data_IF_653721204823
#
_entry.id   IF_653721204823
#
_cell.length_a   1.000
_cell.length_b   1.000
_cell.length_c   1.000
_cell.angle_alpha   90.00
_cell.angle_beta   90.00
_cell.angle_gamma   90.00
#
_symmetry.space_group_name_H-M   'P 1'
#
loop_
_entity.id
_entity.type
_entity.pdbx_description
1 polymer ?
#
# COMPACT_ATOMS: atom_id res chain seq x y z
N UNK A 1 -83.05 53.15 15.31
CA UNK A 1 -82.51 52.22 16.26
C UNK A 1 -81.44 51.43 15.72
N UNK A 2 -80.21 52.05 15.18
CA UNK A 2 -79.26 51.58 17.08
C UNK A 2 -79.61 49.57 17.05
N UNK A 3 -78.00 48.88 17.15
CA UNK A 3 -76.53 49.17 16.96
C UNK A 3 -76.58 47.40 16.32
N UNK A 4 -75.44 47.34 16.30
CA UNK A 4 -73.73 47.09 16.96
C UNK A 4 -73.00 46.61 15.82
N UNK A 5 -71.60 46.80 16.20
CA UNK A 5 -70.92 46.34 14.56
C UNK A 5 -70.20 45.30 16.07
N UNK A 6 -69.88 44.08 15.77
CA UNK A 6 -68.99 43.17 16.50
C UNK A 6 -67.79 43.19 15.80
N UNK A 7 -67.38 43.03 16.53
CA UNK A 7 -65.48 42.99 16.69
C UNK A 7 -64.67 41.98 15.80
N UNK A 8 -64.40 41.50 15.20
CA UNK A 8 -63.37 40.23 15.42
C UNK A 8 -62.21 40.42 15.48
N UNK A 9 -61.47 39.74 16.87
CA UNK A 9 -59.88 39.74 17.35
C UNK A 9 -59.43 39.00 16.03
N UNK A 10 -58.69 39.35 15.39
CA UNK A 10 -57.34 38.98 14.84
C UNK A 10 -56.50 38.38 15.62
N UNK A 11 -56.12 37.04 15.59
CA UNK A 11 -55.22 36.79 16.66
C UNK A 11 -54.05 36.51 15.88
N UNK A 12 -53.28 37.66 16.16
CA UNK A 12 -51.64 37.38 16.00
C UNK A 12 -51.21 36.45 16.50
N UNK A 13 -50.41 35.86 15.13
CA UNK A 13 -49.56 34.41 14.81
C UNK A 13 -48.37 35.10 15.30
N UNK A 14 -47.49 34.62 16.50
CA UNK A 14 -46.43 34.62 16.76
C UNK A 14 -45.32 34.67 15.45
N UNK A 15 -44.96 35.36 15.23
CA UNK A 15 -43.99 35.33 13.76
C UNK A 15 -42.46 34.90 14.45
N UNK A 16 -42.01 33.78 14.20
CA UNK A 16 -41.55 32.95 14.58
C UNK A 16 -40.08 33.34 13.62
N UNK A 17 -39.55 34.34 14.45
CA UNK A 17 -38.48 34.55 13.68
C UNK A 17 -37.28 33.66 13.35
N UNK A 18 -37.25 33.61 11.99
CA UNK A 18 -35.88 32.39 11.71
C UNK A 18 -34.41 33.12 12.11
N UNK A 19 -34.69 32.82 13.58
CA UNK A 19 -33.25 33.38 14.13
C UNK A 19 -32.18 32.55 13.14
N UNK A 20 -31.20 33.24 12.11
CA UNK A 20 -30.45 33.14 11.29
C UNK A 20 -29.06 32.66 11.91
N UNK A 21 -29.20 31.24 12.40
CA UNK A 21 -28.33 30.13 13.21
C UNK A 21 -27.23 30.36 12.71
N UNK A 22 -26.56 30.73 11.10
CA UNK A 22 -25.34 31.00 10.47
C UNK A 22 -24.71 31.92 11.61
N UNK A 23 -25.65 33.03 12.14
CA UNK A 23 -25.18 34.26 13.42
C UNK A 23 -24.62 33.48 14.57
N UNK A 24 -25.26 32.59 15.05
CA UNK A 24 -25.05 31.92 16.49
C UNK A 24 -23.80 30.69 16.67
N UNK A 25 -23.50 30.58 15.51
CA UNK A 25 -21.92 29.49 15.74
C UNK A 25 -20.93 30.25 15.70
N UNK A 26 -20.01 30.05 16.75
CA UNK A 26 -18.51 30.03 16.55
C UNK A 26 -18.19 29.77 14.78
N UNK A 27 -16.81 30.68 14.77
CA UNK A 27 -16.25 30.56 13.30
C UNK A 27 -15.46 29.36 13.37
N UNK A 28 -15.26 28.39 14.12
CA UNK A 28 -14.10 27.30 14.51
C UNK A 28 -15.42 26.01 14.19
N UNK A 29 -16.27 26.38 14.14
CA UNK A 29 -17.51 25.20 13.48
C UNK A 29 -17.85 25.35 12.33
N UNK A 30 -17.97 26.81 11.92
CA UNK A 30 -18.18 26.99 10.27
C UNK A 30 -17.18 26.31 9.94
N UNK A 31 -15.73 26.94 9.83
CA UNK A 31 -14.39 26.35 9.57
C UNK A 31 -14.68 24.89 9.17
N UNK A 32 -15.07 23.97 10.68
CA UNK A 32 -14.94 22.95 10.37
C UNK A 32 -15.94 22.21 9.12
N UNK A 33 -17.41 22.90 9.36
CA UNK A 33 -17.97 22.67 8.32
C UNK A 33 -18.01 22.86 7.12
N UNK A 34 -17.08 23.69 6.57
CA UNK A 34 -16.26 24.01 5.46
C UNK A 34 -14.96 22.80 4.64
N UNK A 35 -14.96 22.42 6.49
CA UNK A 35 -13.74 21.34 5.94
C UNK A 35 -14.26 20.06 5.06
N UNK A 36 -15.58 19.88 5.08
CA UNK A 36 -16.20 18.62 4.57
C UNK A 36 -16.37 19.16 3.16
N UNK A 37 -16.42 20.83 2.88
CA UNK A 37 -16.36 20.99 1.27
C UNK A 37 -15.41 20.64 0.25
N UNK A 38 -15.54 20.52 -0.79
CA UNK A 38 -15.00 21.06 -1.78
C UNK A 38 -14.14 22.52 -2.31
N UNK A 39 -13.13 22.88 -1.96
CA UNK A 39 -12.22 23.93 -2.05
C UNK A 39 -12.80 25.27 -2.83
N UNK A 40 -13.79 25.18 -4.11
CA UNK A 40 -14.52 25.92 -5.23
C UNK A 40 -15.95 25.79 -4.31
N UNK A 41 -16.48 24.71 -3.99
CA UNK A 41 -18.00 25.40 -2.76
C UNK A 41 -17.71 25.86 -1.61
N UNK A 42 -16.53 25.47 -1.05
CA UNK A 42 -16.09 26.23 0.44
C UNK A 42 -15.82 27.73 -0.07
N UNK A 43 -15.18 28.27 -1.03
CA UNK A 43 -15.45 29.71 -1.53
C UNK A 43 -16.43 30.48 -2.27
N UNK A 44 -17.08 29.32 -2.78
CA UNK A 44 -18.99 30.20 -3.35
C UNK A 44 -19.27 29.90 -2.02
N UNK A 45 -18.95 29.71 -0.96
CA UNK A 45 -20.24 30.08 0.45
C UNK A 45 -19.95 31.15 0.63
N UNK A 46 -18.79 32.55 0.16
CA UNK A 46 -18.94 33.82 -0.07
C UNK A 46 -20.07 34.54 -0.29
N UNK A 47 -20.69 33.93 -1.18
CA UNK A 47 -21.75 34.56 -1.84
C UNK A 47 -23.10 34.31 -0.81
N UNK A 48 -23.01 33.23 0.47
CA UNK A 48 -24.33 33.12 1.06
C UNK A 48 -24.52 34.15 2.34
N UNK A 49 -23.16 34.62 2.49
CA UNK A 49 -22.95 35.41 3.95
C UNK A 49 -21.90 36.20 4.03
N UNK A 50 -21.78 37.38 4.29
CA UNK A 50 -20.21 38.21 4.03
C UNK A 50 -19.52 37.64 5.06
N UNK A 51 -20.02 36.93 6.54
CA UNK A 51 -19.50 36.38 7.64
C UNK A 51 -18.45 35.01 6.94
N UNK A 52 -19.26 34.07 5.76
CA UNK A 52 -18.26 33.00 5.27
C UNK A 52 -17.12 33.48 4.52
N UNK A 53 -17.02 34.53 4.44
CA UNK A 53 -16.17 35.00 2.64
C UNK A 53 -14.66 35.52 3.48
N UNK A 54 -14.51 34.70 4.94
CA UNK A 54 -12.86 34.69 5.63
C UNK A 54 -12.46 33.40 5.81
N UNK A 55 -13.87 32.66 6.29
CA UNK A 55 -13.68 31.12 6.98
C UNK A 55 -12.66 30.28 6.37
N UNK A 56 -13.10 30.17 5.07
CA UNK A 56 -12.90 29.30 3.81
C UNK A 56 -10.58 29.40 4.35
N UNK A 57 -10.46 30.49 4.39
CA UNK A 57 -8.74 30.71 4.90
C UNK A 57 -8.33 29.94 6.03
N UNK A 58 -9.20 29.70 6.91
CA UNK A 58 -8.34 28.94 7.93
C UNK A 58 -8.98 27.61 7.77
N UNK A 59 -10.24 27.05 6.93
CA UNK A 59 -10.28 25.56 7.02
C UNK A 59 -9.45 24.57 6.88
N UNK A 60 -9.43 23.38 8.63
CA UNK A 60 -8.37 22.50 8.56
C UNK A 60 -8.35 21.69 7.17
N UNK A 61 -8.90 21.35 6.14
CA UNK A 61 -9.09 20.37 5.39
C UNK A 61 -8.88 21.12 3.73
N UNK A 62 -8.32 21.09 3.06
CA UNK A 62 -8.04 20.98 1.58
C UNK A 62 -8.68 20.16 0.69
N UNK A 63 -9.65 20.06 0.25
CA UNK A 63 -10.17 19.15 -0.87
C UNK A 63 -10.74 19.88 -2.01
N UNK A 64 -9.64 19.10 -3.11
CA UNK A 64 -9.75 19.31 -4.23
C UNK A 64 -10.49 18.55 -5.19
N UNK A 65 -11.51 18.04 -5.24
CA UNK A 65 -12.23 16.80 -6.16
C UNK A 65 -12.84 17.49 -7.26
N UNK A 66 -12.36 16.75 -8.21
CA UNK A 66 -12.84 16.80 -9.95
C UNK A 66 -13.10 15.62 -10.76
N UNK A 67 -14.70 15.38 -10.26
CA UNK A 67 -15.01 13.67 -11.18
C UNK A 67 -15.20 14.11 -12.64
N UNK A 68 -15.59 15.71 -12.88
CA UNK A 68 -15.59 15.89 -14.44
C UNK A 68 -14.77 15.31 -15.26
N UNK A 69 -14.56 15.16 -16.53
CA UNK A 69 -13.31 15.14 -17.44
C UNK A 69 -12.89 16.37 -17.75
N UNK A 70 -11.61 16.68 -17.60
CA UNK A 70 -10.83 17.83 -17.74
C UNK A 70 -10.37 18.22 -19.13
N UNK A 71 -10.62 19.09 -20.26
CA UNK A 71 -9.50 19.64 -20.65
C UNK A 71 -8.12 20.15 -20.42
N UNK A 72 -7.28 20.46 -21.10
CA UNK A 72 -6.31 21.55 -21.03
C UNK A 72 -6.70 22.53 -20.24
N UNK A 73 -7.53 22.99 -20.49
CA UNK A 73 -7.83 24.28 -20.47
C UNK A 73 -8.61 24.14 -18.80
N UNK A 74 -9.38 23.15 -18.64
CA UNK A 74 -9.77 22.84 -17.07
C UNK A 74 -8.56 22.78 -15.75
N UNK A 75 -7.76 21.62 -16.25
CA UNK A 75 -6.69 21.60 -16.06
C UNK A 75 -5.76 23.31 -15.33
N UNK A 76 -5.36 24.01 -16.19
CA UNK A 76 -5.00 25.42 -16.10
C UNK A 76 -6.10 26.42 -15.36
N UNK A 77 -7.28 26.33 -15.46
CA UNK A 77 -8.29 27.19 -14.47
C UNK A 77 -8.00 26.18 -12.93
N UNK A 78 -8.02 24.99 -13.12
CA UNK A 78 -7.99 24.39 -11.54
C UNK A 78 -6.51 24.73 -11.05
N UNK A 79 -5.90 24.95 -11.54
CA UNK A 79 -4.33 25.49 -11.21
C UNK A 79 -4.15 27.00 -10.56
N UNK A 80 -4.71 27.60 -11.40
CA UNK A 80 -4.69 29.23 -11.35
C UNK A 80 -5.63 29.12 -9.62
N UNK A 81 -6.82 28.51 -9.53
CA UNK A 81 -7.84 28.50 -8.64
C UNK A 81 -7.09 28.24 -7.39
N UNK A 82 -6.09 26.76 -7.57
CA UNK A 82 -5.44 26.73 -6.29
C UNK A 82 -3.97 27.20 -6.11
N UNK A 83 -3.60 27.98 -7.20
CA UNK A 83 -2.46 28.98 -6.94
C UNK A 83 -3.09 30.04 -5.81
N UNK A 84 -3.82 30.42 -6.11
CA UNK A 84 -4.85 31.68 -5.81
C UNK A 84 -5.14 31.64 -4.49
N UNK A 85 -5.58 30.27 -4.41
CA UNK A 85 -6.05 29.57 -3.07
C UNK A 85 -5.79 29.55 -1.90
N UNK A 86 -4.28 28.83 -2.20
CA UNK A 86 -2.61 28.70 -0.96
C UNK A 86 -2.26 30.12 -1.11
N UNK A 87 -2.09 31.04 -2.14
CA UNK A 87 -1.86 32.25 -1.69
C UNK A 87 -2.68 33.61 -0.45
N UNK A 88 -3.82 33.14 -0.93
CA UNK A 88 -5.07 33.91 0.16
C UNK A 88 -5.00 32.77 1.32
N UNK A 89 -4.74 31.86 1.73
CA UNK A 89 -4.73 31.27 2.76
C UNK A 89 -3.91 32.14 4.09
N UNK A 90 -4.79 31.77 5.09
CA UNK A 90 -4.34 31.94 6.22
C UNK A 90 -2.54 30.99 7.10
N UNK A 91 -1.47 31.56 6.28
CA UNK A 91 -0.30 30.95 6.86
C UNK A 91 -0.40 30.29 8.24
N UNK A 92 -1.04 31.17 9.13
CA UNK A 92 -0.84 30.28 10.54
C UNK A 92 -1.92 29.23 10.91
N UNK A 93 -2.94 29.10 9.92
CA UNK A 93 -3.72 28.05 9.89
C UNK A 93 -3.32 26.53 9.58
N UNK A 94 -2.84 25.39 10.40
CA UNK A 94 -2.23 24.28 9.95
C UNK A 94 -3.64 23.84 8.96
N UNK A 95 -2.75 23.16 7.84
CA UNK A 95 -3.88 22.03 7.06
C UNK A 95 -3.56 20.73 7.76
N UNK A 96 -4.51 19.94 8.10
CA UNK A 96 -5.31 18.85 8.75
C UNK A 96 -4.81 17.99 7.70
N UNK A 97 -5.30 18.02 6.33
CA UNK A 97 -5.92 17.35 5.24
C UNK A 97 -5.52 17.90 3.75
N UNK A 98 -4.80 17.72 2.94
CA UNK A 98 -4.62 17.84 1.62
C UNK A 98 -5.45 16.83 0.90
N UNK A 99 -6.12 16.56 0.21
CA UNK A 99 -6.86 15.97 -1.03
C UNK A 99 -7.28 16.19 -2.33
N UNK A 100 -6.51 15.36 -3.30
CA UNK A 100 -6.46 16.20 -4.32
C UNK A 100 -6.82 14.75 -5.08
N UNK A 101 -8.17 15.03 -5.58
CA UNK A 101 -8.57 13.53 -6.65
C UNK A 101 -8.80 14.22 -7.98
N UNK A 102 -8.28 14.24 -9.30
CA UNK A 102 -8.20 14.26 -10.25
C UNK A 102 -9.42 13.38 -11.50
N UNK A 103 -10.02 13.24 -11.71
CA UNK A 103 -11.08 12.41 -12.97
C UNK A 103 -10.46 12.39 -14.43
N UNK A 104 -10.70 11.76 -15.11
CA UNK A 104 -9.87 11.94 -16.14
C UNK A 104 -10.06 13.15 -17.23
N UNK A 105 -9.00 13.12 -17.75
CA UNK A 105 -8.66 14.33 -18.88
C UNK A 105 -7.82 14.14 -19.90
N UNK A 106 -8.16 15.28 -20.77
CA UNK A 106 -7.53 14.89 -22.00
C UNK A 106 -5.36 14.82 -22.04
N UNK A 107 -5.21 13.86 -22.69
CA UNK A 107 -4.08 12.89 -22.36
C UNK A 107 -2.92 12.75 -23.84
N UNK A 108 -3.33 14.05 -24.39
CA UNK A 108 -2.18 13.85 -25.90
C UNK A 108 -0.59 13.26 -25.10
N UNK A 109 -0.06 14.06 -24.06
CA UNK A 109 1.07 14.12 -23.66
C UNK A 109 1.42 14.46 -22.58
N UNK A 110 2.21 14.33 -21.24
CA UNK A 110 2.84 14.59 -20.55
C UNK A 110 2.24 16.33 -19.98
N UNK A 111 1.07 16.37 -19.27
CA UNK A 111 0.42 17.63 -18.59
C UNK A 111 1.25 18.23 -18.19
N UNK A 112 2.37 19.16 -17.98
CA UNK A 112 3.24 19.58 -16.79
C UNK A 112 1.79 20.12 -15.69
N UNK A 113 1.11 20.55 -16.30
CA UNK A 113 0.57 21.43 -15.60
C UNK A 113 -0.48 20.51 -14.12
N UNK A 114 -0.65 18.88 -14.33
CA UNK A 114 -1.50 18.37 -13.47
C UNK A 114 -0.08 17.84 -12.02
N UNK A 115 1.10 17.55 -13.03
CA UNK A 115 2.44 17.66 -12.33
C UNK A 115 2.30 18.79 -11.31
N UNK A 116 2.69 20.41 -11.91
CA UNK A 116 2.07 21.39 -10.70
C UNK A 116 1.04 21.33 -9.63
N UNK A 117 0.35 20.45 -10.11
CA UNK A 117 -1.06 20.41 -9.09
C UNK A 117 -0.68 19.36 -7.90
N UNK A 118 -0.44 18.69 -8.09
CA UNK A 118 -0.06 17.57 -7.34
C UNK A 118 1.57 18.03 -6.40
N UNK A 119 2.54 18.61 -6.93
CA UNK A 119 3.53 19.77 -6.38
C UNK A 119 2.93 20.38 -5.61
N UNK A 120 1.94 21.55 -5.79
CA UNK A 120 1.54 22.39 -5.17
C UNK A 120 0.61 21.63 -3.98
N UNK A 121 0.19 20.91 -4.41
CA UNK A 121 -0.56 19.42 -2.79
C UNK A 121 0.31 19.64 -1.94
N UNK A 122 1.45 19.16 -2.36
CA UNK A 122 3.06 18.53 -1.62
C UNK A 122 3.20 19.31 -0.63
N UNK A 123 3.34 20.70 -1.49
CA UNK A 123 4.14 21.77 -0.48
C UNK A 123 3.25 22.38 0.64
N UNK A 124 2.07 22.06 0.45
CA UNK A 124 0.62 22.52 1.56
C UNK A 124 1.11 22.48 3.06
N UNK A 125 2.31 21.72 3.71
CA UNK A 125 2.90 21.46 4.77
C UNK A 125 1.63 20.58 5.48
N UNK A 126 0.88 19.70 5.12
CA UNK A 126 -0.03 19.19 5.51
C UNK A 126 -0.14 17.50 6.44
N UNK A 127 -0.72 17.72 7.45
CA UNK A 127 -0.72 16.38 8.13
C UNK A 127 -0.97 15.24 7.42
N UNK A 128 -1.89 15.12 6.63
CA UNK A 128 -2.36 14.27 5.85
C UNK A 128 -2.61 14.76 4.28
N UNK A 129 -1.85 13.98 3.56
CA UNK A 129 -1.59 14.10 1.96
C UNK A 129 -2.24 12.76 1.38
N UNK A 130 -3.11 13.04 0.29
CA UNK A 130 -4.14 12.10 -0.34
C UNK A 130 -4.31 12.57 -1.93
N UNK A 131 -3.47 11.90 -2.93
CA UNK A 131 -3.42 12.13 -4.07
C UNK A 131 -4.14 11.15 -4.64
N UNK A 132 -5.11 11.22 -5.48
CA UNK A 132 -5.85 10.51 -6.84
C UNK A 132 -5.72 10.77 -7.81
N UNK A 133 -5.04 10.08 -9.09
CA UNK A 133 -5.07 10.57 -10.57
C UNK A 133 -5.81 9.50 -11.68
N UNK A 134 -6.72 9.56 -11.83
CA UNK A 134 -7.62 8.64 -12.15
C UNK A 134 -7.48 8.85 -14.06
N UNK A 135 -6.34 8.43 -14.66
CA UNK A 135 -6.06 7.80 -15.91
C UNK A 135 -5.41 6.49 -15.97
N UNK A 136 -5.59 5.93 -16.90
CA UNK A 136 -5.14 5.13 -17.56
C UNK A 136 -3.81 4.88 -18.12
N UNK A 137 -3.50 6.17 -18.12
CA UNK A 137 -2.15 6.62 -19.33
C UNK A 137 -1.07 7.39 -18.75
N UNK A 138 -1.53 8.19 -17.62
CA UNK A 138 -0.72 9.61 -17.08
C UNK A 138 0.37 9.53 -15.79
N UNK A 139 1.40 9.75 -16.54
CA UNK A 139 2.68 10.39 -15.88
C UNK A 139 2.71 11.31 -15.07
N UNK A 140 1.94 11.25 -13.63
CA UNK A 140 2.50 12.54 -12.78
C UNK A 140 4.26 12.08 -12.36
N UNK A 141 4.97 12.73 -12.86
CA UNK A 141 6.37 13.24 -12.91
C UNK A 141 6.38 14.25 -11.46
N UNK A 142 6.76 13.62 -10.38
CA UNK A 142 7.15 13.86 -9.14
C UNK A 142 8.54 14.38 -8.81
N UNK A 143 9.32 14.61 -10.22
CA UNK A 143 10.68 14.88 -10.27
C UNK A 143 11.16 15.83 -9.78
N UNK A 144 12.46 15.55 -8.93
CA UNK A 144 13.10 16.74 -8.54
C UNK A 144 13.05 17.40 -7.59
N UNK A 145 11.99 17.19 -6.88
CA UNK A 145 11.94 17.99 -5.24
C UNK A 145 11.62 17.05 -4.32
N UNK A 146 12.95 17.62 -3.51
CA UNK A 146 13.02 16.84 -2.01
C UNK A 146 11.48 17.65 -1.37
N UNK A 147 11.30 16.67 -1.13
CA UNK A 147 9.91 16.93 -0.18
C UNK A 147 10.01 16.79 1.07
N UNK A 148 9.99 18.09 1.36
CA UNK A 148 9.96 18.59 2.78
C UNK A 148 8.84 19.03 3.76
N UNK A 149 8.56 18.11 4.17
CA UNK A 149 7.35 18.39 5.82
C UNK A 149 7.59 17.62 7.06
N UNK A 150 7.64 18.44 7.87
CA UNK A 150 8.01 18.13 9.55
C UNK A 150 6.06 17.83 10.27
N UNK A 151 5.04 17.72 9.32
CA UNK A 151 4.23 17.69 10.11
C UNK A 151 3.61 16.05 9.31
N UNK A 152 3.37 16.00 8.22
CA UNK A 152 3.16 15.13 7.43
C UNK A 152 3.22 13.33 8.17
N UNK A 153 2.31 12.92 8.00
CA UNK A 153 1.83 11.33 9.22
C UNK A 153 1.63 10.72 8.22
N UNK A 154 0.82 10.47 7.20
CA UNK A 154 0.28 9.72 6.57
C UNK A 154 -0.28 10.55 4.78
N UNK A 155 0.58 9.72 4.02
CA UNK A 155 0.63 9.81 2.61
C UNK A 155 -0.23 8.95 1.95
N UNK A 156 -1.01 8.68 0.82
CA UNK A 156 -1.38 8.28 0.27
C UNK A 156 -1.98 8.60 -1.44
N UNK A 157 -0.92 7.80 -2.20
CA UNK A 157 -0.97 7.74 -4.03
C UNK A 157 -1.63 7.13 -4.09
N UNK A 158 -2.61 7.24 -5.12
CA UNK A 158 -3.66 6.27 -5.83
C UNK A 158 -3.08 6.51 -7.33
N UNK A 159 -3.24 5.50 -8.24
CA UNK A 159 -2.47 6.14 -9.92
C UNK A 159 -1.88 6.65 -10.27
N UNK A 160 -0.86 6.80 -9.84
CA UNK A 160 0.33 8.01 -10.05
C UNK A 160 1.73 7.12 -10.07
N UNK A 161 1.84 7.51 -11.52
CA UNK A 161 3.60 7.25 -11.98
C UNK A 161 4.76 8.14 -11.55
N UNK A 162 5.71 7.28 -10.71
CA UNK A 162 7.01 7.88 -10.01
C UNK A 162 8.40 7.36 -10.90
N UNK A 163 8.74 8.37 -12.06
CA UNK A 163 10.08 8.24 -12.58
C UNK A 163 11.36 8.36 -12.56
N UNK A 164 11.36 10.12 -11.67
CA UNK A 164 12.85 10.41 -11.94
C UNK A 164 13.40 9.21 -10.23
N UNK A 165 14.16 10.37 -9.50
CA UNK A 165 15.47 9.59 -8.90
C UNK A 165 15.05 9.37 -6.92
N UNK A 166 14.14 10.24 -6.57
CA UNK A 166 14.01 10.77 -5.26
C UNK A 166 12.52 10.49 -4.47
N UNK A 167 12.09 9.18 -4.00
CA UNK A 167 11.16 8.70 -3.28
C UNK A 167 12.15 8.97 -1.66
N UNK A 168 12.77 9.87 -1.71
CA UNK A 168 13.49 9.65 -0.08
C UNK A 168 12.44 11.24 0.74
N UNK A 169 11.95 10.17 1.79
CA UNK A 169 11.56 10.58 2.64
C UNK A 169 11.99 10.88 3.71
N UNK A 170 13.52 10.81 3.70
CA UNK A 170 14.36 10.72 5.00
C UNK A 170 14.08 12.48 5.59
N UNK A 171 13.45 13.74 4.84
CA UNK A 171 13.29 14.61 5.11
C UNK A 171 11.70 15.26 5.69
N UNK A 172 10.93 14.04 5.96
CA UNK A 172 9.55 13.76 6.54
C UNK A 172 9.94 13.35 7.82
N UNK A 173 10.12 13.76 9.09
CA UNK A 173 10.36 12.92 10.25
C UNK A 173 9.51 12.37 10.84
N UNK A 174 8.06 12.87 10.53
CA UNK A 174 7.06 12.34 11.01
C UNK A 174 6.15 11.89 10.57
N UNK A 175 6.41 11.50 9.30
CA UNK A 175 5.92 10.51 8.37
C UNK A 175 5.93 9.01 8.78
N UNK A 176 4.26 8.36 9.29
CA UNK A 176 4.12 7.29 9.65
C UNK A 176 3.60 6.23 8.87
N UNK A 177 2.99 6.69 7.69
CA UNK A 177 1.71 5.47 7.05
C UNK A 177 2.05 6.07 5.59
N UNK A 178 2.20 5.25 5.05
CA UNK A 178 2.76 5.71 3.61
C UNK A 178 1.54 4.30 2.49
N UNK A 179 0.52 4.34 1.82
CA UNK A 179 -0.71 3.79 0.95
C UNK A 179 0.06 4.67 -0.69
N UNK A 180 0.49 3.32 -1.31
CA UNK A 180 0.59 3.41 -2.65
C UNK A 180 -0.37 2.46 -3.44
N UNK A 181 -1.21 2.98 -4.53
CA UNK A 181 -2.21 2.14 -4.71
C UNK A 181 -1.85 1.77 -6.32
N UNK A 182 -1.60 0.84 -7.16
CA UNK A 182 -2.00 1.34 -8.60
C UNK A 182 -0.95 2.39 -8.92
N UNK A 183 0.39 2.43 -8.79
CA UNK A 183 1.60 3.81 -8.90
C UNK A 183 2.18 2.60 -9.39
N UNK A 184 2.68 3.44 -10.86
CA UNK A 184 3.74 2.69 -11.64
C UNK A 184 5.19 3.60 -10.97
N UNK A 185 5.92 2.65 -10.66
CA UNK A 185 7.45 2.62 -10.22
C UNK A 185 8.54 2.43 -10.31
N UNK A 186 9.09 3.67 -10.82
CA UNK A 186 10.78 3.51 -11.91
C UNK A 186 11.78 2.90 -11.00
N UNK A 187 12.65 3.28 -11.35
CA UNK A 187 14.05 2.62 -10.91
C UNK A 187 14.49 3.23 -10.01
N UNK A 188 13.59 2.97 -8.49
CA UNK A 188 13.71 3.94 -7.60
C UNK A 188 14.38 3.28 -5.82
N UNK A 189 14.79 3.60 -5.07
CA UNK A 189 14.98 3.85 -3.44
C UNK A 189 14.39 4.36 -2.83
N UNK A 190 13.19 3.65 -2.20
CA UNK A 190 12.34 4.56 -1.18
C UNK A 190 13.12 4.02 0.44
N UNK A 191 13.39 5.68 0.52
CA UNK A 191 13.98 5.86 1.79
C UNK A 191 12.79 6.43 3.16
N UNK A 192 13.25 6.00 4.08
CA UNK A 192 12.44 6.80 5.18
C UNK A 192 13.09 5.99 6.62
N UNK A 193 13.11 7.13 7.60
CA UNK A 193 13.70 6.77 8.83
C UNK A 193 12.50 6.43 9.60
N UNK A 194 11.41 7.03 9.44
CA UNK A 194 10.33 7.19 10.23
C UNK A 194 8.77 6.62 10.28
N UNK A 195 9.19 5.82 9.22
CA UNK A 195 7.72 5.08 8.48
C UNK A 195 7.45 3.80 9.25
N UNK A 196 6.36 3.81 9.87
CA UNK A 196 6.02 2.48 10.56
C UNK A 196 5.04 1.34 9.91
N UNK A 197 4.28 2.39 8.92
CA UNK A 197 3.46 1.46 8.09
C UNK A 197 3.80 1.25 6.48
N UNK A 198 3.89 0.77 5.25
CA UNK A 198 3.87 0.37 4.26
C UNK A 198 2.72 -0.65 3.41
N UNK A 199 2.04 0.21 2.91
CA UNK A 199 1.17 -0.65 1.67
C UNK A 199 1.69 -0.58 0.81
N UNK A 200 1.84 -1.32 -0.39
CA UNK A 200 1.92 -0.98 -2.19
C UNK A 200 1.09 -2.15 -2.63
N UNK A 201 0.00 -1.45 -3.01
CA UNK A 201 -1.34 -2.46 -3.34
C UNK A 201 -1.09 -2.41 -5.06
N UNK A 202 -1.09 -3.45 -6.04
CA UNK A 202 -1.60 -3.53 -7.44
C UNK A 202 -0.33 -2.29 -8.32
N UNK A 203 0.61 -2.20 -7.80
CA UNK A 203 2.29 -1.45 -8.45
C UNK A 203 2.60 -1.98 -9.34
N UNK A 204 3.40 -1.05 -10.51
CA UNK A 204 3.93 -1.88 -11.39
C UNK A 204 5.37 -1.06 -10.91
N UNK A 205 6.62 -1.94 -11.37
CA UNK A 205 8.14 -2.14 -10.75
C UNK A 205 8.66 -2.32 -12.23
N UNK A 206 8.93 -0.71 -12.79
CA UNK A 206 9.47 -1.10 -14.41
C UNK A 206 11.25 -1.35 -13.72
N UNK A 207 11.57 -2.06 -14.44
CA UNK A 207 13.11 -2.51 -14.05
C UNK A 207 14.35 -2.31 -14.86
N UNK A 208 14.13 -1.17 -16.06
CA UNK A 208 14.99 -0.24 -16.88
C UNK A 208 16.48 0.12 -17.02
N UNK A 209 16.39 0.36 -15.31
CA UNK A 209 17.73 0.39 -14.91
C UNK A 209 18.52 0.02 -13.72
N UNK A 210 17.29 -0.86 -13.07
CA UNK A 210 17.59 -1.74 -11.89
C UNK A 210 16.64 -1.91 -10.80
N UNK A 211 16.36 -3.04 -10.34
CA UNK A 211 15.25 -3.10 -8.78
C UNK A 211 14.99 -2.06 -8.40
N UNK A 212 14.04 -1.81 -7.95
CA UNK A 212 13.81 -1.04 -6.75
C UNK A 212 14.44 -1.65 -5.57
N UNK A 213 14.94 -0.14 -4.40
CA UNK A 213 15.27 -0.61 -3.19
C UNK A 213 14.30 -0.16 -2.43
N UNK A 214 13.64 -0.94 -0.90
CA UNK A 214 13.08 -0.41 -0.32
C UNK A 214 13.89 -0.19 1.18
N UNK A 215 14.03 0.96 1.77
CA UNK A 215 15.23 0.87 2.74
C UNK A 215 14.45 2.03 4.18
N UNK A 216 13.31 1.01 4.81
CA UNK A 216 12.81 1.66 6.19
C UNK A 216 12.41 0.61 7.57
N UNK A 217 14.61 1.34 8.28
CA UNK A 217 14.59 0.65 8.96
C UNK A 217 13.74 0.82 10.70
N UNK A 218 12.81 1.35 10.31
CA UNK A 218 11.86 1.75 11.84
C UNK A 218 10.15 1.03 11.29
N UNK A 219 9.83 0.28 10.12
CA UNK A 219 8.83 -0.02 9.53
C UNK A 219 8.42 -1.53 10.58
N UNK A 220 6.73 -0.74 11.24
CA UNK A 220 6.84 -2.17 12.24
C UNK A 220 5.97 -3.39 11.03
N UNK A 221 4.81 -2.70 9.79
CA UNK A 221 4.08 -3.37 8.74
C UNK A 221 4.53 -3.34 7.75
N UNK A 222 4.61 -4.01 6.83
CA UNK A 222 4.58 -4.06 5.63
C UNK A 222 3.61 -5.18 4.83
N UNK A 223 2.87 -4.52 3.62
CA UNK A 223 2.15 -4.70 2.85
C UNK A 223 2.38 -4.50 1.28
N UNK A 224 2.89 -5.31 0.52
CA UNK A 224 3.21 -5.70 -0.76
C UNK A 224 2.08 -6.67 -1.16
N UNK A 225 0.99 -6.28 -2.26
CA UNK A 225 0.08 -6.69 -3.08
C UNK A 225 0.29 -6.82 -4.30
N UNK A 226 0.35 -7.77 -5.17
CA UNK A 226 -0.42 -7.70 -6.57
C UNK A 226 0.39 -6.96 -7.49
N UNK A 227 1.56 -6.71 -7.31
CA UNK A 227 2.44 -5.92 -7.78
C UNK A 227 3.13 -6.80 -9.14
N UNK A 228 2.92 -5.16 -10.11
CA UNK A 228 3.95 -6.51 -11.76
C UNK A 228 5.19 -6.22 -11.79
N UNK A 229 5.58 -7.03 -12.95
CA UNK A 229 6.83 -7.03 -13.61
C UNK A 229 7.84 -7.27 -12.08
N UNK A 230 9.03 -6.34 -11.92
CA UNK A 230 10.08 -6.87 -11.17
C UNK A 230 9.70 -6.59 -9.58
N UNK A 231 9.65 -7.69 -8.67
CA UNK A 231 9.57 -7.47 -6.94
C UNK A 231 10.88 -6.40 -6.24
N UNK A 232 10.40 -5.65 -5.67
CA UNK A 232 11.25 -4.63 -5.05
C UNK A 232 12.54 -5.26 -3.85
N UNK A 233 13.71 -4.87 -3.74
CA UNK A 233 14.79 -5.00 -3.15
C UNK A 233 14.37 -4.60 -1.82
N UNK A 234 13.96 -5.61 -0.65
CA UNK A 234 13.74 -4.77 0.73
C UNK A 234 15.06 -5.04 1.54
N UNK A 235 15.42 -3.90 1.69
CA UNK A 235 17.40 -3.97 2.82
C UNK A 235 16.33 -4.09 4.31
N UNK A 236 17.30 -4.37 4.90
CA UNK A 236 17.23 -5.01 6.72
C UNK A 236 15.94 -3.83 7.40
N UNK A 237 15.32 -4.31 7.83
CA UNK A 237 13.94 -3.38 8.47
C UNK A 237 14.34 -4.44 9.86
N UNK A 238 14.58 -4.09 10.72
CA UNK A 238 15.23 -4.87 11.90
C UNK A 238 13.66 -4.40 12.99
N UNK A 239 12.98 -3.54 13.28
CA UNK A 239 12.04 -3.02 13.41
C UNK A 239 10.64 -4.08 13.41
N UNK A 240 10.93 -4.61 12.24
CA UNK A 240 9.55 -5.43 11.21
C UNK A 240 9.24 -6.13 11.80
N UNK A 241 7.62 -6.45 12.51
CA UNK A 241 6.49 -6.93 13.18
C UNK A 241 5.81 -8.12 12.37
N UNK A 242 4.93 -7.61 11.18
CA UNK A 242 4.30 -8.03 10.57
C UNK A 242 4.52 -7.37 8.71
N UNK A 243 4.73 -8.95 7.99
CA UNK A 243 4.57 -8.67 6.70
C UNK A 243 3.74 -9.16 5.80
N UNK A 244 3.07 -8.95 4.58
CA UNK A 244 1.94 -9.49 4.08
C UNK A 244 2.66 -8.91 2.56
N UNK A 245 3.07 -10.74 1.74
CA UNK A 245 3.48 -10.35 0.55
C UNK A 245 3.00 -11.20 -0.07
N UNK A 246 1.80 -10.49 -1.24
CA UNK A 246 1.21 -11.56 -2.10
C UNK A 246 1.66 -10.95 -3.35
N UNK A 247 1.63 -11.88 -4.06
CA UNK A 247 2.50 -11.94 -5.90
C UNK A 247 2.29 -12.58 -6.59
N UNK A 248 0.79 -12.20 -6.98
CA UNK A 248 0.12 -12.77 -7.93
C UNK A 248 0.66 -12.90 -9.94
N UNK A 249 1.29 -11.23 -9.50
CA UNK A 249 1.47 -10.55 -10.87
C UNK A 249 3.16 -10.17 -11.41
N UNK A 250 3.72 -11.35 -10.43
CA UNK A 250 5.45 -10.61 -10.64
C UNK A 250 5.98 -11.60 -11.58
N UNK A 251 6.44 -11.17 -12.67
CA UNK A 251 7.48 -11.34 -13.78
C UNK A 251 8.74 -11.61 -13.50
N UNK A 252 9.05 -11.98 -12.03
CA UNK A 252 10.62 -12.26 -11.81
C UNK A 252 10.86 -13.80 -12.35
N UNK A 253 11.66 -14.05 -13.15
CA UNK A 253 12.52 -15.37 -13.84
C UNK A 253 13.93 -15.16 -13.72
N UNK A 254 14.63 -16.59 -14.04
CA UNK A 254 15.78 -16.77 -13.82
C UNK A 254 16.20 -16.81 -15.30
N UNK A 255 17.04 -16.05 -15.58
CA UNK A 255 17.50 -15.43 -16.89
C UNK A 255 18.30 -16.88 -18.00
N UNK A 256 18.58 -18.31 -17.24
CA UNK A 256 19.20 -19.43 -17.67
C UNK A 256 17.98 -20.04 -18.91
N UNK A 257 17.76 -19.55 -19.50
CA UNK A 257 17.20 -20.05 -20.76
C UNK A 257 17.03 -18.54 -21.74
N UNK A 258 17.28 -18.93 -23.36
CA UNK A 258 17.42 -17.87 -24.03
C UNK A 258 15.80 -17.12 -24.24
N UNK A 259 14.98 -17.88 -23.57
CA UNK A 259 13.39 -17.33 -23.43
C UNK A 259 13.36 -17.27 -22.37
N UNK A 260 13.53 -16.62 -20.88
CA UNK A 260 12.83 -16.18 -19.87
C UNK A 260 11.73 -17.32 -18.54
N UNK A 261 12.64 -18.36 -18.56
CA UNK A 261 12.04 -19.71 -17.68
C UNK A 261 11.97 -19.48 -16.16
N UNK A 262 11.07 -19.81 -15.86
CA UNK A 262 11.23 -20.70 -14.23
C UNK A 262 12.02 -21.52 -13.61
N UNK A 263 13.55 -21.20 -13.04
CA UNK A 263 14.53 -21.93 -12.94
C UNK A 263 14.27 -22.43 -11.47
N UNK A 264 14.05 -24.14 -11.77
CA UNK A 264 13.85 -25.21 -10.41
C UNK A 264 15.61 -25.67 -10.39
N UNK A 265 16.71 -25.43 -10.75
CA UNK A 265 17.62 -25.84 -10.28
C UNK A 265 18.36 -25.22 -9.23
N UNK A 266 18.48 -25.73 -8.14
CA UNK A 266 19.45 -25.57 -6.73
C UNK A 266 20.95 -25.24 -7.54
N UNK A 267 21.28 -25.51 -7.97
CA UNK A 267 22.46 -25.20 -8.45
C UNK A 267 22.96 -24.06 -9.52
N UNK A 268 21.81 -23.58 -10.03
CA UNK A 268 21.86 -22.13 -10.80
C UNK A 268 22.68 -21.13 -10.24
N UNK A 269 23.87 -21.02 -11.35
CA UNK A 269 25.29 -19.96 -10.88
C UNK A 269 24.60 -18.68 -11.38
N UNK A 270 23.21 -18.15 -11.80
CA UNK A 270 22.49 -17.07 -11.80
C UNK A 270 21.69 -16.83 -10.65
N UNK A 271 21.30 -17.94 -9.90
CA UNK A 271 20.11 -17.49 -8.78
C UNK A 271 20.48 -17.63 -7.53
N UNK A 272 22.14 -18.44 -7.24
CA UNK A 272 22.42 -18.73 -5.92
C UNK A 272 23.51 -17.72 -5.47
N UNK A 273 24.10 -17.60 -4.38
CA UNK A 273 25.48 -16.54 -3.72
C UNK A 273 26.64 -16.55 -4.61
N UNK A 274 26.80 -17.85 -5.22
CA UNK A 274 28.00 -18.07 -5.94
C UNK A 274 27.99 -17.80 -7.38
N UNK A 275 26.91 -16.51 -7.82
CA UNK A 275 26.87 -16.05 -9.09
C UNK A 275 28.15 -14.98 -9.48
N UNK A 276 28.56 -15.12 -10.40
CA UNK A 276 29.66 -13.88 -10.70
C UNK A 276 29.22 -12.92 -11.04
N UNK A 277 27.63 -12.83 -11.70
CA UNK A 277 27.44 -11.22 -12.06
C UNK A 277 26.87 -10.34 -11.08
N UNK A 278 27.07 -9.42 -10.85
CA UNK A 278 26.88 -7.89 -9.83
C UNK A 278 25.42 -8.00 -9.56
N UNK A 279 25.12 -8.04 -10.38
CA UNK A 279 22.91 -8.32 -10.66
C UNK A 279 22.53 -9.36 -9.20
N UNK A 280 22.81 -9.97 -8.63
CA UNK A 280 22.34 -11.48 -8.50
C UNK A 280 22.53 -12.23 -7.11
N UNK A 281 23.57 -11.11 -6.60
CA UNK A 281 24.61 -11.27 -5.64
C UNK A 281 24.04 -11.03 -4.25
N UNK A 282 22.55 -10.51 -4.28
CA UNK A 282 21.70 -10.45 -3.05
C UNK A 282 20.36 -10.65 -3.21
N UNK A 283 20.26 -11.06 -1.83
CA UNK A 283 18.50 -11.72 -0.89
C UNK A 283 17.49 -10.37 -1.36
N UNK A 284 16.97 -10.84 -2.23
CA UNK A 284 15.83 -9.21 -2.47
C UNK A 284 14.40 -9.12 -1.31
N UNK A 285 13.77 -10.33 -1.12
CA UNK A 285 12.60 -10.09 0.17
C UNK A 285 13.29 -10.77 0.93
N UNK A 286 13.44 -11.75 1.55
CA UNK A 286 13.98 -12.39 2.55
C UNK A 286 14.69 -11.68 3.82
N UNK A 287 15.72 -10.94 3.28
CA UNK A 287 16.66 -10.63 4.00
C UNK A 287 16.27 -9.18 5.02
N UNK A 288 15.01 -8.90 3.81
CA UNK A 288 14.68 -7.94 4.76
C UNK A 288 13.21 -8.25 5.76
N UNK A 289 12.96 -9.46 5.59
CA UNK A 289 11.74 -9.72 5.82
C UNK A 289 12.09 -10.60 7.40
N UNK A 290 13.19 -10.92 7.84
CA UNK A 290 13.83 -11.76 8.52
C UNK A 290 13.50 -11.72 9.81
N UNK A 291 13.70 -10.47 10.06
CA UNK A 291 12.86 -9.92 11.76
C UNK A 291 11.62 -9.49 11.94
N UNK A 292 10.87 -10.36 11.11
CA UNK A 292 9.60 -10.40 11.29
C UNK A 292 8.61 -11.12 12.47
N UNK A 293 7.61 -11.31 13.36
CA UNK A 293 6.76 -11.79 14.36
C UNK A 293 5.80 -12.53 13.30
N UNK A 294 5.33 -12.28 12.44
CA UNK A 294 4.45 -12.59 11.74
C UNK A 294 4.34 -12.61 10.53
N UNK A 295 4.73 -13.62 8.88
CA UNK A 295 4.77 -13.55 8.00
C UNK A 295 3.28 -13.79 7.45
N UNK A 296 3.15 -13.63 6.16
CA UNK A 296 2.25 -14.14 5.11
C UNK A 296 2.82 -14.11 3.84
N UNK A 297 3.28 -14.97 3.20
CA UNK A 297 4.17 -15.41 1.89
C UNK A 297 2.95 -16.08 1.03
N UNK A 298 2.48 -15.34 -0.41
CA UNK A 298 1.34 -16.33 -1.24
C UNK A 298 1.47 -15.39 -2.42
N UNK A 299 1.62 -16.63 -3.33
CA UNK A 299 1.73 -16.03 -4.73
C UNK A 299 1.71 -17.54 -5.64
N UNK A 300 1.76 -17.17 -6.83
CA UNK A 300 1.32 -18.38 -7.88
C UNK A 300 2.31 -19.85 -7.57
N UNK A 301 2.02 -20.51 -7.65
CA UNK A 301 2.68 -22.33 -8.03
C UNK A 301 4.16 -22.10 -8.15
N UNK A 302 4.21 -21.27 -9.50
CA UNK A 302 5.43 -20.62 -10.01
C UNK A 302 6.22 -19.69 -9.59
N UNK A 303 5.83 -19.16 -8.50
CA UNK A 303 6.77 -17.72 -8.62
C UNK A 303 8.22 -17.86 -7.94
N UNK A 304 8.75 -17.42 -8.87
CA UNK A 304 10.36 -18.01 -8.25
C UNK A 304 10.83 -17.21 -7.31
N UNK A 305 10.39 -16.03 -7.29
CA UNK A 305 11.56 -15.03 -6.16
C UNK A 305 11.63 -15.53 -4.91
N UNK A 306 10.57 -15.88 -4.34
CA UNK A 306 10.65 -17.05 -2.99
C UNK A 306 11.48 -18.11 -2.85
N UNK A 307 11.33 -18.86 -4.71
CA UNK A 307 12.69 -20.21 -4.85
C UNK A 307 13.70 -19.82 -4.23
N UNK A 308 14.21 -18.74 -4.91
CA UNK A 308 15.69 -18.05 -5.21
C UNK A 308 16.09 -17.52 -4.33
N UNK A 309 15.14 -16.82 -3.61
CA UNK A 309 15.75 -15.82 -1.93
C UNK A 309 16.50 -16.98 -0.96
N UNK A 310 14.99 -17.91 -1.15
CA UNK A 310 14.93 -19.17 -0.04
C UNK A 310 16.63 -20.04 -0.10
N UNK A 311 17.37 -19.95 -1.21
CA UNK A 311 18.50 -20.23 -1.35
C UNK A 311 19.38 -19.85 -0.32
N UNK A 312 19.56 -19.04 -0.10
CA UNK A 312 19.79 -18.08 0.88
C UNK A 312 20.00 -18.19 2.12
N UNK A 313 19.10 -19.61 2.53
CA UNK A 313 18.61 -19.86 4.15
C UNK A 313 18.78 -18.64 5.12
N UNK A 314 17.77 -17.83 4.51
CA UNK A 314 17.57 -16.48 5.68
C UNK A 314 16.76 -16.75 6.95
N UNK A 315 17.73 -16.86 8.25
CA UNK A 315 17.39 -16.89 9.49
C UNK A 315 16.13 -16.04 9.87
N UNK A 316 14.87 -16.30 10.33
CA UNK A 316 13.72 -16.15 10.81
C UNK A 316 13.54 -15.91 12.35
N UNK A 317 14.34 -15.66 13.12
CA UNK A 317 14.83 -15.78 14.43
C UNK A 317 14.13 -15.27 15.09
N UNK A 318 12.92 -14.55 14.73
CA UNK A 318 11.45 -14.25 15.84
C UNK A 318 9.91 -14.54 15.08
N UNK A 319 10.05 -15.06 14.04
CA UNK A 319 9.08 -15.27 13.70
C UNK A 319 8.56 -16.45 14.44
N UNK A 320 6.89 -16.31 14.68
CA UNK A 320 6.09 -16.50 15.74
C UNK A 320 4.80 -17.86 14.51
N UNK A 321 4.45 -16.64 13.25
CA UNK A 321 3.21 -17.22 12.58
C UNK A 321 3.83 -17.27 11.29
N UNK A 322 3.20 -18.25 10.59
CA UNK A 322 3.67 -18.55 9.06
C UNK A 322 2.57 -18.71 8.36
N UNK A 323 2.20 -17.63 6.89
CA UNK A 323 0.94 -18.35 6.49
C UNK A 323 1.42 -18.34 5.08
N UNK A 324 2.01 -19.50 4.34
CA UNK A 324 1.87 -19.85 2.68
C UNK A 324 0.80 -20.21 2.04
N UNK A 325 1.00 -20.33 0.57
CA UNK A 325 0.03 -21.43 -0.09
C UNK A 325 0.89 -22.41 -0.96
N UNK A 326 0.23 -23.02 -1.89
CA UNK A 326 0.69 -23.99 -2.51
C UNK A 326 2.07 -23.74 -3.32
N UNK A 327 2.66 -22.34 -3.20
CA UNK A 327 4.20 -22.51 -3.90
C UNK A 327 5.21 -23.53 -3.10
N UNK A 328 4.96 -23.21 -1.97
CA UNK A 328 5.93 -23.78 -1.47
C UNK A 328 5.93 -25.32 -1.60
N UNK A 329 4.98 -25.71 -2.38
CA UNK A 329 4.70 -27.37 -2.18
C UNK A 329 4.62 -27.55 -3.74
N UNK A 330 4.31 -26.77 -4.63
CA UNK A 330 3.93 -26.94 -5.96
C UNK A 330 4.85 -28.05 -6.73
N UNK A 331 6.38 -27.74 -6.62
CA UNK A 331 7.32 -28.70 -7.41
C UNK A 331 7.92 -29.86 -6.59
N UNK A 332 8.43 -29.03 -5.48
CA UNK A 332 9.38 -29.97 -4.53
C UNK A 332 8.60 -29.14 -2.61
N UNK A 333 8.74 -29.64 -2.07
CA UNK A 333 9.07 -29.31 -0.57
C UNK A 333 10.22 -28.69 0.28
N UNK A 334 11.15 -28.60 -0.75
CA UNK A 334 12.42 -27.92 -0.21
C UNK A 334 11.83 -26.06 0.09
N UNK A 335 11.03 -25.21 -0.50
CA UNK A 335 10.68 -24.12 0.36
C UNK A 335 10.41 -24.47 1.55
N UNK A 336 9.14 -25.02 1.77
CA UNK A 336 9.00 -25.38 2.81
C UNK A 336 10.00 -25.59 4.06
N UNK A 337 10.30 -26.79 3.69
CA UNK A 337 11.26 -27.48 4.52
C UNK A 337 12.52 -26.22 5.00
N UNK A 338 13.10 -25.49 4.59
CA UNK A 338 13.71 -24.32 4.14
C UNK A 338 13.39 -23.26 5.20
N UNK A 339 12.24 -23.13 5.32
CA UNK A 339 11.37 -21.90 5.87
C UNK A 339 11.49 -22.60 7.73
N UNK A 340 10.97 -23.62 7.65
CA UNK A 340 10.93 -24.17 9.07
C UNK A 340 11.98 -24.68 9.52
N UNK A 341 12.80 -24.86 9.23
CA UNK A 341 14.27 -25.39 9.51
C UNK A 341 14.99 -23.94 9.88
N UNK A 342 14.57 -22.63 9.36
CA UNK A 342 15.00 -21.57 9.46
C UNK A 342 14.44 -20.51 10.39
N UNK A 343 13.42 -21.28 10.85
CA UNK A 343 11.97 -20.71 11.85
C UNK A 343 11.95 -21.25 13.16
N UNK A 344 13.14 -20.89 14.46
CA UNK A 344 13.38 -21.77 15.25
C UNK A 344 12.36 -21.61 16.96
N UNK A 345 11.63 -20.84 16.11
CA UNK A 345 10.67 -20.23 17.68
C UNK A 345 9.75 -19.81 17.06
N UNK A 346 9.17 -20.77 15.71
CA UNK A 346 7.67 -20.77 14.68
C UNK A 346 6.71 -21.37 16.19
N UNK A 347 5.32 -20.68 15.62
CA UNK A 347 4.37 -21.47 17.12
C UNK A 347 2.94 -21.83 16.05
N UNK A 348 2.82 -21.11 15.38
CA UNK A 348 1.52 -21.54 13.99
C UNK A 348 2.28 -21.59 12.65
N UNK A 349 1.68 -22.41 12.01
CA UNK A 349 1.50 -22.34 10.53
C UNK A 349 0.78 -23.00 9.71
N UNK A 350 -0.26 -21.70 8.89
CA UNK A 350 -1.00 -21.97 8.51
C UNK A 350 -0.72 -21.79 6.58
N UNK A 351 -1.55 -23.13 6.06
CA UNK A 351 -0.74 -23.35 4.75
C UNK A 351 -2.56 -23.48 3.84
N UNK A 352 -2.42 -22.56 3.27
CA UNK A 352 -3.73 -22.48 2.11
C UNK A 352 -3.24 -22.59 0.42
N UNK A 353 -3.92 -24.20 0.65
CA UNK A 353 -3.70 -24.87 -1.18
C UNK A 353 -5.28 -25.08 -2.03
N UNK A 354 -5.60 -23.41 -2.65
CA UNK A 354 -6.26 -23.48 -3.17
C UNK A 354 -6.43 -24.20 -4.58
N UNK A 355 -5.24 -24.33 -5.23
CA UNK A 355 -4.83 -25.08 -6.68
C UNK A 355 -4.30 -25.93 -6.84
N UNK A 356 -4.76 -27.04 -7.25
CA UNK A 356 -3.71 -28.20 -7.59
C UNK A 356 -3.30 -28.55 -8.65
N UNK A 357 -1.78 -28.47 -8.67
CA UNK A 357 -1.12 -28.76 -9.67
C UNK A 357 -1.77 -30.07 -10.79
N UNK A 358 -1.85 -30.15 -12.19
CA UNK A 358 -1.96 -31.71 -12.45
C UNK A 358 -1.17 -33.01 -12.52
N UNK A 359 -0.04 -32.40 -12.39
CA UNK A 359 0.86 -33.32 -12.69
C UNK A 359 2.06 -33.32 -11.26
N UNK A 360 1.52 -33.40 -10.01
CA UNK A 360 2.02 -33.53 -8.84
C UNK A 360 2.58 -34.35 -8.23
N UNK A 361 4.21 -34.98 -8.43
CA UNK A 361 4.74 -35.75 -7.90
C UNK A 361 5.49 -35.90 -6.78
N UNK A 362 4.92 -35.58 -5.55
CA UNK A 362 5.33 -34.91 -4.19
C UNK A 362 6.88 -36.36 -3.93
N UNK A 363 8.11 -35.06 -3.90
CA UNK A 363 9.01 -35.92 -3.73
C UNK A 363 9.99 -35.36 -2.35
N UNK A 364 9.63 -36.35 -0.83
CA UNK A 364 10.22 -35.97 0.25
C UNK A 364 11.02 -37.34 0.55
N UNK A 365 12.48 -37.28 0.56
CA UNK A 365 12.68 -38.69 1.57
C UNK A 365 13.11 -38.55 2.23
N UNK A 366 12.55 -38.70 3.81
CA UNK A 366 12.90 -38.14 5.50
C UNK A 366 13.73 -38.42 6.03
N UNK A 367 14.17 -39.66 5.43
CA UNK A 367 15.39 -40.49 5.34
C UNK A 367 16.94 -40.32 4.84
N UNK A 368 16.49 -38.86 3.97
CA UNK A 368 17.80 -38.54 3.35
C UNK A 368 18.16 -36.55 3.82
N UNK A 369 17.19 -36.53 4.44
CA UNK A 369 17.34 -35.10 4.86
C UNK A 369 16.23 -35.07 6.24
N UNK A 370 16.88 -34.68 7.81
CA UNK A 370 16.29 -34.92 8.79
C UNK A 370 16.21 -33.12 9.06
N UNK A 371 14.55 -32.93 8.87
CA UNK A 371 14.17 -31.67 9.45
C UNK A 371 14.63 -31.46 11.02
N UNK A 372 15.08 -30.37 11.26
CA UNK A 372 14.72 -29.67 13.11
C UNK A 372 13.70 -28.55 12.44
N UNK A 373 13.09 -28.98 13.52
CA UNK A 373 11.46 -28.34 13.18
C UNK A 373 11.50 -27.64 14.85
N UNK A 374 11.17 -26.19 14.56
CA UNK A 374 10.52 -25.50 15.79
C UNK A 374 9.73 -26.57 17.29
N UNK A 375 11.12 -26.31 17.92
CA UNK A 375 9.99 -27.33 19.57
C UNK A 375 8.73 -26.59 19.68
N UNK A 376 8.86 -25.13 19.50
CA UNK A 376 7.51 -24.25 19.76
C UNK A 376 6.49 -24.42 18.78
N UNK A 377 6.71 -25.26 18.12
CA UNK A 377 5.03 -25.46 16.96
C UNK A 377 4.02 -25.93 17.73
N UNK A 378 3.26 -25.34 17.57
CA UNK A 378 1.76 -25.90 18.68
C UNK A 378 0.76 -25.93 17.37
N UNK A 379 0.69 -25.57 16.72
CA UNK A 379 -0.62 -25.52 15.72
C UNK A 379 -0.19 -25.34 14.06
N UNK A 380 -0.58 -26.14 13.46
CA UNK A 380 -0.84 -26.38 11.96
C UNK A 380 -2.09 -26.64 11.34
N UNK A 381 -2.39 -25.22 10.73
CA UNK A 381 -3.66 -25.34 10.43
C UNK A 381 -3.37 -25.83 8.51
N UNK A 382 -4.25 -26.58 7.96
CA UNK A 382 -4.78 -26.69 6.60
C UNK A 382 -5.53 -26.32 6.02
N UNK A 383 -5.86 -25.53 5.13
CA UNK A 383 -6.86 -25.15 4.13
C UNK A 383 -6.81 -25.61 3.22
N UNK A 384 -7.85 -26.21 2.46
CA UNK A 384 -7.62 -27.30 1.17
C UNK A 384 -8.90 -26.71 0.29
N UNK A 385 -9.00 -26.53 -1.03
CA UNK A 385 -10.42 -26.59 -1.86
C UNK A 385 -10.89 -28.67 -2.24
N UNK A 386 -10.28 -29.07 -2.25
CA UNK A 386 -10.11 -30.41 -2.51
C UNK A 386 -9.37 -31.60 -1.43
N UNK A 387 -10.49 -32.08 -0.57
CA UNK A 387 -10.04 -33.21 0.32
C UNK A 387 -9.04 -34.23 -0.46
N UNK A 388 -8.99 -34.45 -1.15
CA UNK A 388 -8.24 -35.41 -2.41
C UNK A 388 -7.31 -35.11 -2.59
N UNK A 389 -6.94 -33.40 -2.29
CA UNK A 389 -5.62 -33.34 -2.78
C UNK A 389 -4.26 -33.73 -2.17
N UNK A 390 -4.00 -35.01 -2.87
CA UNK A 390 -2.79 -35.52 -2.10
C UNK A 390 -1.69 -34.97 -1.63
N UNK A 391 -1.25 -33.15 -1.78
CA UNK A 391 -0.12 -32.31 -1.43
C UNK A 391 -0.29 -32.52 0.40
N UNK A 392 -1.83 -31.96 0.73
CA UNK A 392 -2.45 -32.53 1.96
C UNK A 392 -2.22 -33.65 2.89
N UNK A 393 -2.13 -34.56 2.63
CA UNK A 393 -1.38 -35.75 2.69
C UNK A 393 0.29 -35.96 2.90
N UNK A 394 0.83 -35.45 2.04
CA UNK A 394 2.18 -35.45 2.16
C UNK A 394 2.80 -34.84 2.91
N UNK A 395 2.12 -33.19 2.98
CA UNK A 395 2.46 -31.98 3.91
C UNK A 395 2.62 -32.66 5.28
N UNK A 396 1.66 -32.91 5.79
CA UNK A 396 1.12 -33.34 7.19
C UNK A 396 1.58 -34.56 7.39
N UNK A 397 2.23 -35.53 6.68
CA UNK A 397 3.44 -36.98 6.76
C UNK A 397 4.92 -35.87 6.95
N UNK A 398 5.38 -34.87 6.35
CA UNK A 398 6.15 -34.44 6.40
C UNK A 398 6.57 -33.67 7.84
N UNK A 399 5.47 -33.36 8.09
CA UNK A 399 5.21 -32.87 9.46
C UNK A 399 4.74 -33.49 10.61
N UNK A 400 4.23 -34.86 10.41
CA UNK A 400 4.17 -35.44 11.70
C UNK A 400 5.53 -36.14 11.71
N UNK A 401 6.34 -36.45 10.92
CA UNK A 401 7.63 -37.48 10.89
C UNK A 401 8.56 -36.70 11.77
N UNK A 402 8.37 -35.29 12.28
CA UNK A 402 9.17 -34.69 12.76
C UNK A 402 9.10 -34.17 14.08
N UNK A 403 7.58 -33.52 14.59
CA UNK A 403 7.19 -33.14 15.72
C UNK A 403 5.74 -33.87 16.34
N UNK A 404 5.30 -33.53 17.34
CA UNK A 404 3.90 -33.64 17.58
C UNK A 404 3.14 -32.29 18.13
N UNK A 405 2.74 -32.28 17.09
CA UNK A 405 1.90 -30.91 17.01
C UNK A 405 0.24 -30.90 16.81
N UNK A 406 -0.86 -30.03 17.06
CA UNK A 406 -1.71 -30.14 16.43
C UNK A 406 -2.56 -29.65 15.36
N UNK A 407 -2.53 -30.39 14.50
CA UNK A 407 -3.04 -30.34 13.14
C UNK A 407 -4.71 -30.01 12.84
N UNK A 408 -5.00 -29.38 12.48
CA UNK A 408 -6.21 -28.39 12.20
C UNK A 408 -6.49 -28.41 10.60
N UNK A 409 -7.26 -29.32 9.85
CA UNK A 409 -7.49 -29.16 8.98
C UNK A 409 -9.00 -29.60 8.39
N UNK A 410 -9.50 -28.12 7.49
CA UNK A 410 -10.66 -27.53 6.67
C UNK A 410 -10.63 -27.47 5.62
N UNK A 411 -11.98 -27.84 5.02
CA UNK A 411 -12.50 -27.77 3.54
C UNK A 411 -12.68 -26.16 3.78
N UNK A 412 -12.65 -25.51 2.61
CA UNK A 412 -12.35 -23.81 2.66
C UNK A 412 -12.90 -23.81 1.51
N UNK A 413 -13.73 -23.02 0.67
CA UNK A 413 -14.33 -21.98 -0.49
C UNK A 413 -13.19 -20.95 -0.62
N UNK A 414 -12.02 -20.59 -1.36
CA UNK A 414 -11.24 -20.34 -1.47
C UNK A 414 -11.55 -19.21 -2.74
#
# INVERSE_FOLDING_TARGET
MLQEETTVNETEQPEIGSEDWTKTLPDEILEHVLSFLPAQEAVQTCVVAKRWCHLWKSMPALRIVTDEWLDEHGVKKLNMFIKSLLLKRNNSALIDVCEVQIGEYNDIEDDPQVNHLVRDALLCQARIIRITVSSDFNRVELGGLPFFSQHLTWLELTQVDLHDDVLDYSSCPALKNLLMKGCSIGNRKILSRSLEELTILNCTFYPDVGRARISAPSLVRLELVDCDCATPILEGMPSLRKAIIRLYGSQDVCGKEEFGGTCSTVICHNCGPLSNEDFNRHCVLMKGLSEAESLELIAEPGAFIFKRDLLWCPTFSKLKTLVLNEWCVAIDSHPLICILQHAPVLETLTLKLAQAPDNWEGSYNPSAQPLALSKKLKLVEVHYADELDRRVHYVIRILKSHSNFEVVSGEETF
#
